data_IF_873149036348
#
_entry.id   IF_873149036348
#
_cell.length_a   1.000
_cell.length_b   1.000
_cell.length_c   1.000
_cell.angle_alpha   90.00
_cell.angle_beta   90.00
_cell.angle_gamma   90.00
#
_symmetry.space_group_name_H-M   'P 1'
#
loop_
_entity.id
_entity.type
_entity.pdbx_description
1 polymer ?
#
# COMPACT_ATOMS: atom_id res chain seq x y z
N UNK A 1 34.59 63.12 -34.26
CA UNK A 1 32.79 62.54 -34.42
C UNK A 1 32.65 60.97 -33.72
N UNK A 2 32.54 61.02 -32.32
CA UNK A 2 32.73 59.57 -31.90
C UNK A 2 31.50 59.42 -31.42
N UNK A 3 30.70 57.93 -32.13
CA UNK A 3 29.22 57.68 -32.18
C UNK A 3 29.09 57.17 -30.35
N UNK A 4 28.18 57.52 -29.98
CA UNK A 4 27.77 57.69 -28.59
C UNK A 4 27.09 56.21 -28.05
N UNK A 5 27.29 55.43 -27.26
CA UNK A 5 27.07 54.28 -26.80
C UNK A 5 25.90 54.25 -26.41
N UNK A 6 24.19 53.62 -26.22
CA UNK A 6 23.28 53.70 -25.50
C UNK A 6 23.43 52.50 -24.94
N UNK A 7 23.18 52.87 -23.47
CA UNK A 7 23.07 52.03 -22.19
C UNK A 7 21.88 51.47 -22.52
N UNK A 8 21.90 50.05 -22.34
CA UNK A 8 20.64 48.90 -22.30
C UNK A 8 20.14 49.24 -20.96
N UNK A 9 18.80 49.27 -21.01
CA UNK A 9 18.04 48.98 -19.57
C UNK A 9 17.61 47.81 -19.12
N UNK A 10 17.94 46.85 -18.57
CA UNK A 10 17.48 45.43 -17.79
C UNK A 10 15.74 45.38 -18.12
N UNK A 11 15.81 44.09 -18.90
CA UNK A 11 14.68 43.89 -18.68
C UNK A 11 14.10 43.52 -17.13
N UNK A 12 12.65 43.59 -17.24
CA UNK A 12 12.14 43.45 -15.72
C UNK A 12 11.51 41.90 -15.33
N UNK A 13 11.51 41.13 -16.38
CA UNK A 13 11.21 40.02 -16.92
C UNK A 13 12.12 38.86 -15.97
N UNK A 14 13.50 39.15 -15.43
CA UNK A 14 13.77 37.66 -14.66
C UNK A 14 13.49 38.07 -13.57
N UNK A 15 12.31 37.23 -13.24
CA UNK A 15 11.79 36.24 -11.59
C UNK A 15 12.53 35.24 -11.17
N UNK A 16 13.77 35.80 -10.72
CA UNK A 16 14.53 34.62 -9.61
C UNK A 16 13.70 33.75 -9.33
N UNK A 17 13.78 32.48 -9.56
CA UNK A 17 13.57 31.89 -8.69
C UNK A 17 13.62 31.71 -7.39
N UNK A 18 13.61 31.61 -6.09
CA UNK A 18 13.70 32.14 -4.95
C UNK A 18 13.51 30.56 -4.30
N UNK A 19 14.72 29.52 -4.15
CA UNK A 19 14.67 28.69 -4.04
C UNK A 19 14.24 28.69 -2.50
N UNK A 20 13.05 27.86 -2.76
CA UNK A 20 11.80 27.14 -1.58
C UNK A 20 13.08 27.03 -0.59
N UNK A 21 13.21 27.74 1.14
CA UNK A 21 13.38 26.95 2.23
C UNK A 21 13.41 25.41 2.25
N UNK A 22 15.00 25.12 2.54
CA UNK A 22 14.75 23.15 2.76
C UNK A 22 14.20 23.28 3.94
N UNK A 23 13.30 22.45 3.60
CA UNK A 23 11.99 22.27 5.34
C UNK A 23 13.11 21.57 6.13
N UNK A 24 12.53 22.09 7.36
CA UNK A 24 13.59 21.64 8.70
C UNK A 24 13.36 19.81 8.95
N UNK A 25 14.07 19.53 9.67
CA UNK A 25 13.60 17.88 9.33
C UNK A 25 13.05 17.74 10.57
N UNK A 26 11.77 16.99 9.96
CA UNK A 26 10.66 16.63 10.65
C UNK A 26 10.58 16.06 11.86
N UNK A 27 10.79 16.34 12.83
CA UNK A 27 11.08 15.80 14.22
C UNK A 27 9.72 14.65 14.51
N UNK A 28 8.96 14.46 13.75
CA UNK A 28 8.03 12.93 13.98
C UNK A 28 8.20 12.35 12.80
N UNK A 29 8.28 11.23 13.56
CA UNK A 29 7.49 9.86 12.61
C UNK A 29 6.70 10.24 11.17
N UNK A 30 7.14 9.76 10.01
CA UNK A 30 5.64 10.23 9.35
C UNK A 30 4.72 8.76 9.80
N UNK A 31 3.38 8.71 9.32
CA UNK A 31 2.74 7.87 9.79
C UNK A 31 1.70 7.44 8.46
N UNK A 32 2.01 6.16 8.25
CA UNK A 32 1.19 5.73 6.81
C UNK A 32 0.84 4.49 6.65
N UNK A 33 -0.63 4.26 6.43
CA UNK A 33 -0.86 2.95 6.52
C UNK A 33 -1.37 2.64 5.12
N UNK A 34 -1.46 1.09 4.92
CA UNK A 34 -1.16 0.49 3.24
C UNK A 34 -2.60 -0.60 3.66
N UNK A 35 -3.35 -0.28 2.82
CA UNK A 35 -4.70 -1.39 2.39
C UNK A 35 -4.00 -2.30 1.56
N UNK A 36 -4.04 -4.01 2.21
CA UNK A 36 -3.76 -4.77 0.79
C UNK A 36 -4.99 -5.90 1.03
N UNK A 37 -4.47 -6.61 -0.23
CA UNK A 37 -5.21 -8.19 -0.25
C UNK A 37 -4.36 -8.80 -0.78
N UNK A 38 -4.00 -10.30 -0.42
CA UNK A 38 -2.81 -11.04 -0.35
C UNK A 38 -2.76 -11.90 -2.00
N UNK A 39 -3.40 -11.62 -2.20
CA UNK A 39 -3.93 -11.86 -3.45
C UNK A 39 -3.45 -10.83 -4.78
N UNK A 40 -3.72 -9.82 -4.47
CA UNK A 40 -2.85 -8.58 -5.32
C UNK A 40 -1.57 -8.45 -5.75
N UNK A 41 -1.00 -8.91 -6.75
CA UNK A 41 0.43 -8.78 -7.25
C UNK A 41 0.80 -6.84 -6.95
N UNK A 42 -0.04 -6.19 -7.46
CA UNK A 42 0.72 -4.56 -7.35
C UNK A 42 0.38 -4.81 -5.71
N UNK A 43 -0.30 -4.70 -4.68
CA UNK A 43 0.17 -4.55 -3.13
C UNK A 43 1.22 -4.88 -2.89
N UNK A 44 1.38 -6.59 -3.24
CA UNK A 44 3.04 -6.97 -3.33
C UNK A 44 4.17 -5.86 -3.21
N UNK A 45 3.90 -5.56 -4.66
CA UNK A 45 5.16 -4.63 -4.98
C UNK A 45 5.47 -3.46 -4.33
N UNK A 46 3.92 -2.76 -4.05
CA UNK A 46 3.53 -1.50 -3.02
C UNK A 46 4.26 -1.98 -1.93
N UNK A 47 3.99 -3.21 -0.64
CA UNK A 47 4.54 -3.21 0.29
C UNK A 47 5.83 -3.84 0.31
N UNK A 48 6.68 -4.30 -0.69
CA UNK A 48 8.07 -4.17 -1.04
C UNK A 48 9.24 -2.89 -0.92
N UNK A 49 8.23 -2.21 -1.72
CA UNK A 49 8.55 -0.47 -1.54
C UNK A 49 8.75 0.01 -0.05
N UNK A 50 7.27 -0.08 0.56
CA UNK A 50 7.15 0.53 1.81
C UNK A 50 8.32 -0.05 3.03
N UNK A 51 8.40 -1.25 3.01
CA UNK A 51 9.35 -2.03 3.44
C UNK A 51 11.04 -1.19 3.37
N UNK A 52 11.43 -1.36 2.11
CA UNK A 52 12.56 -0.32 1.76
C UNK A 52 12.91 1.15 2.49
N UNK A 53 11.60 1.65 2.29
CA UNK A 53 11.32 3.15 2.96
C UNK A 53 11.74 3.08 4.47
N UNK A 54 11.16 1.68 5.10
CA UNK A 54 11.22 1.93 6.57
C UNK A 54 12.64 1.82 6.65
N UNK A 55 13.26 1.10 5.95
CA UNK A 55 14.39 1.07 5.95
C UNK A 55 15.91 2.54 5.71
N UNK A 56 15.30 3.16 5.38
CA UNK A 56 15.96 4.60 4.59
C UNK A 56 15.04 5.94 5.25
N UNK A 57 14.43 5.56 5.58
CA UNK A 57 13.00 7.02 6.20
C UNK A 57 12.57 6.50 7.46
N UNK A 58 12.25 7.94 8.63
CA UNK A 58 11.48 7.63 9.43
C UNK A 58 10.18 7.70 9.34
N UNK A 59 9.64 6.58 8.90
CA UNK A 59 8.24 6.07 8.56
C UNK A 59 7.65 4.74 9.69
N UNK A 60 6.43 4.98 9.97
CA UNK A 60 5.97 3.88 10.80
C UNK A 60 4.26 3.65 9.59
N UNK A 61 4.42 2.38 9.40
CA UNK A 61 4.07 2.05 8.42
C UNK A 61 2.91 0.91 9.19
N UNK A 62 1.50 0.85 9.25
CA UNK A 62 0.10 0.12 9.93
C UNK A 62 -0.05 -0.31 8.99
N UNK A 63 -0.25 -1.87 8.74
CA UNK A 63 -0.88 -2.70 7.99
C UNK A 63 -2.10 -3.33 8.07
N UNK A 64 -3.45 -2.93 6.87
CA UNK A 64 -4.59 -3.19 6.84
C UNK A 64 -5.22 -3.96 5.72
N UNK A 65 -5.85 -4.87 6.13
CA UNK A 65 -6.58 -6.37 5.06
C UNK A 65 -7.30 -5.13 4.08
N UNK A 66 -7.66 -5.12 2.67
CA UNK A 66 -8.52 -5.15 2.10
C UNK A 66 -8.81 -6.14 1.23
N UNK A 67 -10.05 -6.57 0.39
CA UNK A 67 -10.41 -7.89 -0.17
C UNK A 67 -10.87 -7.47 -1.76
N UNK A 68 -9.75 -7.67 -2.86
CA UNK A 68 -10.63 -7.63 -4.14
C UNK A 68 -11.98 -8.41 -4.21
N UNK A 69 -11.96 -9.83 -3.34
CA UNK A 69 -13.18 -10.33 -3.35
C UNK A 69 -14.76 -9.73 -2.82
N UNK A 70 -14.53 -8.91 -1.97
CA UNK A 70 -15.43 -7.99 -1.39
C UNK A 70 -15.86 -6.93 -2.42
N UNK A 71 -14.58 -6.32 -3.41
CA UNK A 71 -14.57 -5.16 -4.17
C UNK A 71 -15.51 -5.61 -5.66
N UNK A 72 -15.25 -7.04 -5.62
CA UNK A 72 -15.74 -7.43 -7.05
C UNK A 72 -16.98 -8.06 -6.91
N UNK A 73 -17.50 -8.55 -5.54
CA UNK A 73 -19.04 -9.65 -5.11
C UNK A 73 -19.84 -9.12 -6.08
N UNK A 74 -20.33 -8.02 -6.35
CA UNK A 74 -21.35 -7.55 -7.27
C UNK A 74 -21.15 -7.28 -8.80
N UNK A 75 -19.58 -7.16 -9.30
CA UNK A 75 -19.11 -6.73 -10.10
C UNK A 75 -19.33 -7.86 -11.49
N UNK A 76 -19.64 -7.55 -12.62
CA UNK A 76 -19.32 -8.11 -14.20
C UNK A 76 -18.14 -8.69 -14.20
N UNK A 77 -17.62 -9.61 -13.88
CA UNK A 77 -16.23 -10.52 -14.11
C UNK A 77 -16.12 -11.19 -15.02
N UNK A 78 -15.03 -11.21 -15.44
CA UNK A 78 -15.14 -13.27 -16.11
C UNK A 78 -15.14 -14.24 -15.12
N UNK A 79 -15.41 -15.35 -15.70
CA UNK A 79 -15.48 -16.93 -14.86
C UNK A 79 -14.35 -16.65 -14.27
N UNK A 80 -13.30 -16.90 -15.17
CA UNK A 80 -12.10 -17.30 -14.42
C UNK A 80 -11.41 -16.08 -13.21
N UNK A 81 -11.64 -14.80 -13.05
CA UNK A 81 -11.46 -14.01 -12.32
C UNK A 81 -12.54 -14.32 -11.45
N UNK A 82 -13.72 -14.98 -11.82
CA UNK A 82 -14.56 -14.91 -10.35
C UNK A 82 -13.99 -16.43 -9.51
N UNK A 83 -13.51 -16.82 -9.81
CA UNK A 83 -13.27 -18.45 -9.17
C UNK A 83 -12.03 -18.09 -8.34
N UNK A 84 -11.06 -17.05 -9.61
CA UNK A 84 -9.87 -16.41 -8.46
C UNK A 84 -10.45 -15.61 -6.73
N UNK A 85 -11.27 -14.90 -7.07
CA UNK A 85 -12.05 -13.95 -5.81
C UNK A 85 -12.65 -15.06 -5.37
N UNK A 86 -13.84 -15.99 -5.51
CA UNK A 86 -13.76 -17.22 -4.31
C UNK A 86 -12.60 -17.70 -3.52
N UNK A 87 -11.79 -18.37 -4.14
CA UNK A 87 -10.71 -18.85 -3.64
C UNK A 87 -9.82 -17.32 -2.27
N UNK A 88 -9.85 -16.57 -3.08
CA UNK A 88 -9.10 -15.10 -2.35
C UNK A 88 -9.97 -14.56 -1.24
N UNK A 89 -11.14 -15.16 -0.98
CA UNK A 89 -12.07 -15.12 0.52
C UNK A 89 -11.10 -15.58 1.60
N UNK A 90 -10.42 -17.46 1.21
CA UNK A 90 -9.14 -17.50 2.51
C UNK A 90 -8.64 -17.02 2.85
N UNK A 91 -7.19 -16.50 2.49
CA UNK A 91 -6.17 -15.92 2.98
C UNK A 91 -6.86 -14.38 3.81
N UNK A 92 -7.37 -13.58 3.25
CA UNK A 92 -8.26 -12.63 4.12
C UNK A 92 -8.79 -12.54 5.07
N UNK A 93 -9.83 -13.56 5.29
CA UNK A 93 -10.64 -14.19 6.75
C UNK A 93 -9.44 -14.76 7.48
N UNK A 94 -8.40 -15.47 7.46
CA UNK A 94 -7.13 -15.63 8.25
C UNK A 94 -6.34 -14.96 8.46
N UNK A 95 -6.22 -13.88 7.81
CA UNK A 95 -5.22 -13.10 8.44
C UNK A 95 -6.48 -11.95 9.29
N UNK A 96 -7.64 -11.81 9.00
CA UNK A 96 -8.49 -11.10 10.10
C UNK A 96 -8.54 -12.09 11.73
N UNK A 97 -8.98 -13.08 11.01
CA UNK A 97 -9.33 -14.33 12.20
C UNK A 97 -7.93 -14.15 13.16
N UNK A 98 -6.33 -14.19 12.46
CA UNK A 98 -5.28 -13.87 13.30
C UNK A 98 -4.95 -12.93 13.96
N UNK A 99 -5.30 -11.41 13.30
CA UNK A 99 -5.45 -10.39 13.80
C UNK A 99 -6.36 -10.06 15.59
N UNK A 100 -7.78 -10.69 15.47
CA UNK A 100 -8.52 -10.73 16.34
C UNK A 100 -8.08 -11.83 17.53
N UNK A 101 -7.58 -12.62 17.28
CA UNK A 101 -6.72 -13.64 18.36
C UNK A 101 -5.74 -13.45 19.06
N UNK A 102 -4.86 -12.43 17.94
CA UNK A 102 -3.68 -12.38 18.35
C UNK A 102 -2.97 -10.78 18.65
N UNK A 103 -3.95 -10.05 18.04
CA UNK A 103 -3.71 -8.72 18.02
C UNK A 103 -3.28 -8.34 16.51
N UNK A 104 -3.18 -6.91 15.79
CA UNK A 104 -2.38 -6.57 14.76
C UNK A 104 -1.41 -6.59 14.00
N UNK A 105 -0.03 -6.60 15.05
CA UNK A 105 1.05 -7.07 15.17
C UNK A 105 1.51 -8.42 14.43
N UNK A 106 0.58 -9.42 14.25
CA UNK A 106 0.84 -10.56 13.11
C UNK A 106 0.37 -10.04 12.17
N UNK A 107 -0.34 -9.08 11.31
CA UNK A 107 -0.89 -8.76 9.87
C UNK A 107 0.09 -9.00 9.11
N UNK A 108 1.37 -8.18 9.40
CA UNK A 108 2.30 -7.97 8.55
C UNK A 108 3.22 -9.11 8.18
N UNK A 109 3.58 -9.84 8.99
CA UNK A 109 4.04 -11.17 9.25
C UNK A 109 4.03 -12.74 8.18
N UNK A 110 2.16 -12.35 8.56
CA UNK A 110 0.94 -13.45 8.08
C UNK A 110 0.86 -12.93 6.27
N UNK A 111 1.45 -11.71 6.32
CA UNK A 111 1.14 -11.26 4.82
C UNK A 111 2.22 -11.67 3.86
N UNK A 112 3.72 -11.16 4.69
CA UNK A 112 5.13 -11.77 3.75
C UNK A 112 4.89 -12.59 3.73
N UNK A 113 4.59 -14.10 4.76
CA UNK A 113 4.74 -15.16 4.48
C UNK A 113 3.78 -16.02 3.15
N UNK A 114 2.59 -15.26 3.24
CA UNK A 114 1.58 -15.53 2.07
C UNK A 114 2.15 -15.02 1.10
N UNK A 115 1.88 -13.77 0.82
CA UNK A 115 3.04 -13.00 -0.17
C UNK A 115 3.99 -13.86 -1.07
N UNK A 116 4.96 -14.10 -0.22
CA UNK A 116 6.31 -15.02 -0.77
C UNK A 116 5.94 -16.09 -1.37
N UNK A 117 4.91 -17.19 -1.07
CA UNK A 117 4.65 -18.15 -1.06
C UNK A 117 3.63 -18.18 -2.88
N UNK A 118 2.76 -16.86 -3.07
CA UNK A 118 1.69 -16.13 -3.99
C UNK A 118 2.42 -16.15 -5.09
N UNK A 119 3.22 -14.62 -5.14
CA UNK A 119 3.71 -13.60 -5.89
C UNK A 119 5.12 -14.36 -6.57
N UNK A 120 6.20 -14.78 -5.15
CA UNK A 120 7.75 -15.40 -5.88
C UNK A 120 7.37 -16.65 -5.84
N UNK A 121 6.64 -17.73 -5.66
CA UNK A 121 6.71 -18.98 -5.40
C UNK A 121 5.97 -19.76 -6.22
N UNK A 122 4.84 -18.72 -6.83
CA UNK A 122 3.28 -19.03 -7.79
C UNK A 122 2.76 -19.97 -6.80
N UNK A 123 2.70 -20.29 -6.09
CA UNK A 123 1.69 -21.48 -5.49
C UNK A 123 0.22 -20.85 -5.61
N UNK A 124 -0.27 -21.32 -6.44
CA UNK A 124 -1.83 -21.32 -6.62
C UNK A 124 -2.98 -22.05 -5.65
N UNK A 125 -2.69 -22.71 -4.61
CA UNK A 125 -3.38 -23.87 -3.78
C UNK A 125 -3.23 -22.85 -2.32
N UNK A 126 -4.00 -21.92 -2.59
CA UNK A 126 -4.45 -21.12 -0.93
C UNK A 126 -4.60 -21.95 0.36
N UNK A 127 -5.26 -23.19 0.06
CA UNK A 127 -5.39 -23.81 1.81
C UNK A 127 -3.97 -24.07 2.12
N UNK A 128 -2.99 -24.68 1.14
CA UNK A 128 -1.62 -24.58 2.06
C UNK A 128 -0.65 -23.39 1.97
N UNK A 129 -1.10 -22.50 1.03
CA UNK A 129 -0.34 -21.52 1.30
C UNK A 129 -0.62 -20.65 2.65
N UNK A 130 -2.08 -21.00 2.86
CA UNK A 130 -2.49 -20.72 4.26
C UNK A 130 -1.42 -21.32 6.05
N UNK A 131 -1.84 -22.57 5.26
CA UNK A 131 -0.82 -23.41 6.64
C UNK A 131 0.67 -23.91 6.57
N UNK A 132 1.18 -23.52 5.29
CA UNK A 132 2.46 -23.22 5.42
C UNK A 132 2.96 -21.70 6.12
N UNK A 133 2.08 -20.70 5.99
CA UNK A 133 2.56 -19.28 6.58
C UNK A 133 1.96 -19.43 7.74
N UNK A 134 0.80 -19.73 8.24
CA UNK A 134 1.16 -19.57 9.78
C UNK A 134 2.16 -20.76 10.77
N UNK A 135 2.26 -21.71 9.94
CA UNK A 135 3.63 -22.39 10.10
C UNK A 135 4.67 -21.65 10.63
N UNK A 136 5.40 -20.46 10.06
CA UNK A 136 6.33 -20.19 9.16
C UNK A 136 6.29 -19.02 10.36
N UNK A 137 5.35 -18.24 10.84
CA UNK A 137 5.13 -17.20 11.53
C UNK A 137 4.63 -17.29 12.93
N UNK A 138 4.50 -18.59 13.30
CA UNK A 138 4.48 -19.50 14.61
C UNK A 138 3.07 -19.46 15.55
N UNK A 139 2.02 -19.12 14.13
CA UNK A 139 0.62 -18.88 14.59
C UNK A 139 -0.27 -20.70 14.18
N UNK A 140 -1.17 -20.41 15.57
CA UNK A 140 -1.85 -21.69 15.62
C UNK A 140 -2.30 -22.27 13.94
N UNK A 141 -1.86 -23.82 13.71
CA UNK A 141 -2.59 -23.75 12.43
C UNK A 141 -4.21 -24.14 12.49
N UNK A 142 -4.98 -24.36 13.73
CA UNK A 142 -6.44 -24.08 13.64
C UNK A 142 -6.95 -22.92 12.71
N UNK A 143 -6.30 -21.51 12.58
CA UNK A 143 -6.37 -20.76 12.23
C UNK A 143 -7.07 -20.61 10.64
N UNK A 144 -6.19 -21.59 10.03
CA UNK A 144 -6.75 -22.14 9.00
C UNK A 144 -7.83 -22.69 8.67
N UNK A 145 -8.49 -22.77 9.46
CA UNK A 145 -10.16 -22.81 9.44
C UNK A 145 -10.78 -21.89 9.18
N UNK A 146 -10.15 -20.62 9.68
CA UNK A 146 -10.94 -19.34 9.35
C UNK A 146 -11.25 -18.97 7.74
N UNK A 147 -10.11 -19.96 6.66
CA UNK A 147 -10.55 -19.96 5.84
C UNK A 147 -11.83 -19.82 4.89
N UNK A 148 -12.35 -20.84 5.35
CA UNK A 148 -14.33 -20.80 5.08
C UNK A 148 -15.48 -20.46 6.07
N UNK A 149 -14.73 -19.72 6.87
CA UNK A 149 -15.82 -19.35 8.09
C UNK A 149 -15.95 -17.67 8.07
N UNK A 150 -17.52 -17.79 7.18
CA UNK A 150 -18.09 -16.04 6.84
C UNK A 150 -18.49 -15.07 7.90
N UNK A 151 -17.99 -15.93 9.12
CA UNK A 151 -17.81 -15.09 10.63
C UNK A 151 -17.24 -13.78 10.94
N UNK A 152 -16.24 -14.13 9.79
CA UNK A 152 -14.87 -13.02 9.49
C UNK A 152 -15.34 -12.27 8.61
N UNK A 153 -16.17 -12.34 8.08
CA UNK A 153 -16.85 -11.28 6.75
C UNK A 153 -17.31 -10.34 7.40
N UNK A 154 -17.88 -9.77 8.65
CA UNK A 154 -17.97 -8.41 9.11
C UNK A 154 -16.97 -7.73 9.35
N UNK A 155 -15.94 -7.80 10.19
CA UNK A 155 -14.94 -7.81 10.43
C UNK A 155 -13.83 -7.36 9.02
N UNK A 156 -13.55 -8.09 8.04
CA UNK A 156 -13.00 -7.96 6.62
C UNK A 156 -13.87 -6.67 5.90
N UNK A 157 -14.94 -6.87 5.96
CA UNK A 157 -15.87 -5.45 5.25
C UNK A 157 -15.90 -4.15 6.24
N UNK A 158 -15.23 -4.45 7.09
CA UNK A 158 -15.08 -3.09 7.95
C UNK A 158 -13.68 -2.29 7.63
N UNK A 159 -12.94 -3.17 7.50
CA UNK A 159 -11.49 -3.07 7.50
C UNK A 159 -11.59 -2.81 5.89
N UNK A 160 -12.13 -3.24 4.33
CA UNK A 160 -12.23 -2.62 3.55
C UNK A 160 -12.81 -2.22 3.45
N UNK A 161 -14.02 -1.38 4.18
CA UNK A 161 -14.77 0.25 3.56
C UNK A 161 -13.99 0.96 4.41
N UNK A 162 -12.61 1.24 5.14
CA UNK A 162 -12.27 2.25 5.43
C UNK A 162 -11.08 2.59 4.97
N UNK A 163 -10.10 1.55 3.70
CA UNK A 163 -9.61 1.74 2.98
C UNK A 163 -10.41 2.22 1.63
N UNK A 164 -11.23 1.94 1.34
CA UNK A 164 -12.04 2.15 -0.09
C UNK A 164 -12.79 3.96 0.01
N UNK A 165 -13.54 3.69 1.21
CA UNK A 165 -13.80 4.63 1.29
C UNK A 165 -13.27 5.83 1.60
N UNK A 166 -11.53 6.33 1.45
CA UNK A 166 -10.51 7.07 1.05
C UNK A 166 -10.31 7.31 -0.18
N UNK A 167 -10.26 6.65 -1.12
CA UNK A 167 -10.21 6.47 -2.58
C UNK A 167 -11.60 6.36 -3.92
N UNK A 168 -12.49 5.96 -3.44
CA UNK A 168 -13.76 5.71 -3.84
C UNK A 168 -13.66 4.01 -4.50
N UNK A 169 -14.77 3.48 -5.07
CA UNK A 169 -14.76 2.05 -5.55
C UNK A 169 -14.51 1.28 -7.00
N UNK A 170 -13.92 2.72 -7.49
CA UNK A 170 -13.55 2.54 -9.18
C UNK A 170 -11.68 2.16 -9.47
N UNK A 171 -11.45 1.56 -8.38
CA UNK A 171 -10.25 0.98 -7.11
C UNK A 171 -9.86 -0.01 -6.64
N UNK A 172 -8.57 -0.54 -6.47
CA UNK A 172 -8.58 -1.92 -5.92
C UNK A 172 -7.41 -1.65 -5.07
N UNK A 173 -6.71 -2.84 -4.75
CA UNK A 173 -5.71 -2.56 -4.18
C UNK A 173 -4.18 -2.46 -4.73
N UNK A 174 -3.27 -2.00 -4.21
CA UNK A 174 -2.67 -1.19 -2.81
C UNK A 174 -3.17 0.61 -2.56
N UNK A 175 -3.82 0.07 -1.44
CA UNK A 175 -4.39 1.89 -1.45
C UNK A 175 -3.11 1.84 -0.03
N UNK A 176 -2.84 3.28 -0.10
CA UNK A 176 -1.35 3.79 0.58
C UNK A 176 -2.14 5.45 1.11
N UNK A 177 -2.30 5.17 2.50
CA UNK A 177 -2.80 6.33 3.20
C UNK A 177 -1.70 6.99 3.73
N UNK A 178 -1.55 8.47 3.65
CA UNK A 178 -0.17 9.15 4.48
C UNK A 178 -0.51 10.48 4.95
N UNK A 179 -0.31 10.75 6.08
CA UNK A 179 -0.73 12.50 6.75
C UNK A 179 -1.87 12.63 6.46
N UNK A 180 -3.09 12.09 6.33
CA UNK A 180 -5.00 11.79 5.92
C UNK A 180 -5.28 12.02 4.92
N UNK A 181 -4.24 12.25 3.72
CA UNK A 181 -4.12 12.07 2.20
C UNK A 181 -4.22 10.35 2.28
N UNK A 182 -4.97 9.68 1.44
CA UNK A 182 -5.20 8.48 0.45
C UNK A 182 -5.39 8.31 -1.11
N UNK A 183 -4.65 7.26 -1.60
CA UNK A 183 -4.58 7.09 -2.88
C UNK A 183 -4.55 5.35 -3.49
N UNK A 184 -4.90 5.33 -4.77
CA UNK A 184 -4.47 4.04 -5.21
C UNK A 184 -3.11 3.94 -5.20
N UNK A 185 -1.99 2.96 -5.25
CA UNK A 185 -1.12 2.99 -5.46
C UNK A 185 -0.09 3.14 -4.08
N UNK A 186 1.49 4.17 -4.39
CA UNK A 186 1.62 3.85 -6.03
C UNK A 186 2.13 2.53 -6.19
N UNK A 187 2.04 2.00 -7.86
CA UNK A 187 2.26 1.12 -8.19
C UNK A 187 3.81 1.30 -8.93
N UNK A 188 4.48 0.47 -8.44
CA UNK A 188 5.95 1.04 -8.95
C UNK A 188 6.80 -0.81 -9.37
N UNK A 189 6.70 -0.82 -10.65
CA UNK A 189 7.65 -2.13 -10.97
C UNK A 189 9.12 -2.27 -11.44
N UNK A 190 10.49 -2.64 -11.25
CA UNK A 190 10.44 -3.26 -10.00
C UNK A 190 10.31 -2.36 -8.93
N UNK A 191 9.99 -3.02 -7.39
CA UNK A 191 9.89 -2.29 -6.49
C UNK A 191 11.43 -1.73 -6.09
N UNK A 192 11.34 -0.18 -6.15
CA UNK A 192 13.11 0.34 -5.78
C UNK A 192 13.42 -0.11 -4.23
N UNK A 193 14.48 0.14 -4.70
CA UNK A 193 15.40 -0.21 -3.17
C UNK A 193 16.30 0.77 -2.66
N UNK A 194 16.68 0.84 -1.25
CA UNK A 194 17.34 1.65 -0.79
C UNK A 194 16.80 3.36 -0.91
N UNK A 195 18.03 4.60 -1.33
CA UNK A 195 17.55 5.55 -1.66
C UNK A 195 16.77 6.03 -2.46
N UNK A 196 16.34 5.12 -3.60
CA UNK A 196 15.81 5.21 -4.74
C UNK A 196 14.26 5.45 -3.75
N UNK A 197 14.16 4.06 -2.98
CA UNK A 197 12.77 3.70 -2.49
C UNK A 197 12.51 5.20 -1.97
N UNK A 198 13.41 5.85 -0.84
CA UNK A 198 13.59 7.03 -0.03
C UNK A 198 13.11 8.49 -1.02
N UNK A 199 13.54 8.29 -2.22
CA UNK A 199 12.90 9.81 -2.81
C UNK A 199 11.57 9.33 -2.94
N UNK A 200 11.00 8.40 -3.77
CA UNK A 200 9.87 7.97 -4.18
C UNK A 200 9.12 8.45 -3.02
N UNK A 201 9.07 7.73 -1.99
CA UNK A 201 8.59 8.42 -0.34
C UNK A 201 8.55 9.44 -0.65
N UNK A 202 9.81 10.60 -0.30
CA UNK A 202 9.65 11.75 -0.34
C UNK A 202 8.71 12.69 -0.97
N UNK A 203 8.91 12.31 -2.88
CA UNK A 203 7.82 12.78 -3.72
C UNK A 203 6.47 12.38 -3.46
N UNK A 204 5.96 10.93 -2.91
CA UNK A 204 4.67 10.83 -2.74
C UNK A 204 4.63 12.29 -0.76
N UNK A 205 5.29 12.19 -0.22
CA UNK A 205 4.83 13.05 0.95
C UNK A 205 4.61 14.18 0.06
N UNK A 206 5.16 14.71 -0.50
CA UNK A 206 4.86 16.14 -1.35
C UNK A 206 3.54 16.25 -1.80
N UNK A 207 3.70 15.14 -2.89
CA UNK A 207 1.69 15.10 -3.29
C UNK A 207 0.92 15.15 -2.84
N UNK A 208 0.76 14.15 -1.21
CA UNK A 208 0.02 13.90 -0.10
C UNK A 208 -0.24 15.46 0.57
N UNK A 209 0.82 16.02 0.20
CA UNK A 209 0.84 17.31 1.23
C UNK A 209 0.45 18.80 0.76
N UNK A 210 -0.06 18.11 -0.98
CA UNK A 210 -0.41 19.31 -1.94
C UNK A 210 -1.88 19.48 -1.49
N UNK A 211 -2.61 20.44 -1.09
CA UNK A 211 -3.94 21.02 -1.47
C UNK A 211 -4.71 20.31 -2.01
N UNK A 212 -5.50 19.66 -2.40
CA UNK A 212 -6.87 19.51 -3.50
C UNK A 212 -5.77 18.24 -4.62
N UNK A 213 -5.09 17.89 -4.27
CA UNK A 213 -4.78 16.60 -4.64
C UNK A 213 -5.45 15.35 -4.25
N UNK A 214 -6.25 14.57 -5.41
CA UNK A 214 -7.25 13.56 -5.17
C UNK A 214 -6.54 12.62 -6.28
#
# INVERSE_FOLDING_TARGET
MSPTQKKATPDPSEKTLRATPAQKPRTRRAKAEMWFDPACPWAWMTSRWLMEVEKVRDVDVTWSVMSLSVLNEKADISKSYRSLMDKAWGPVRVIIAASEAHGDNVIKPLYDAMGARIHRRKVRDYDRVIAESLEEVGLPATLAKAAHQRKYDAALRRSHKRGISLVGTDVGTPVVGVEGVAFFGPVVTPAPKGEAAGRLWDGTLLVAGTPGFY
#
